data_IF_947774229486
#
_entry.id   IF_947774229486
#
_cell.length_a   1.000
_cell.length_b   1.000
_cell.length_c   1.000
_cell.angle_alpha   90.00
_cell.angle_beta   90.00
_cell.angle_gamma   90.00
#
_symmetry.space_group_name_H-M   'P 1'
#
loop_
_entity.id
_entity.type
_entity.pdbx_description
1 polymer ?
#
# COMPACT_ATOMS: atom_id res chain seq x y z
N UNK A 1 10.25 -34.16 -4.87
CA UNK A 1 9.19 -33.51 -4.44
C UNK A 1 9.70 -31.56 -4.67
N UNK A 2 9.11 -31.14 -5.96
CA UNK A 2 9.41 -29.92 -6.22
C UNK A 2 8.95 -29.19 -5.06
N UNK A 3 9.51 -28.16 -4.49
CA UNK A 3 9.47 -27.32 -3.00
C UNK A 3 8.41 -26.08 -3.75
N UNK A 4 7.11 -25.88 -3.60
CA UNK A 4 6.54 -24.80 -4.16
C UNK A 4 7.24 -23.85 -3.80
N UNK A 5 7.34 -23.04 -4.66
CA UNK A 5 8.17 -21.64 -4.17
C UNK A 5 7.10 -20.72 -3.22
N UNK A 6 7.03 -20.70 -2.04
CA UNK A 6 6.10 -19.31 -1.97
C UNK A 6 6.29 -18.55 -2.58
N UNK A 7 4.69 -17.88 -2.63
CA UNK A 7 4.55 -16.43 -3.21
C UNK A 7 5.13 -15.24 -2.71
N UNK A 8 5.14 -14.01 -3.06
CA UNK A 8 5.97 -12.76 -2.22
C UNK A 8 4.21 -12.14 -2.70
N UNK A 9 4.35 -11.45 -1.59
CA UNK A 9 3.45 -10.51 -1.39
C UNK A 9 3.88 -8.83 -0.95
N UNK A 10 3.75 -7.80 -1.38
CA UNK A 10 4.14 -6.45 -1.46
C UNK A 10 2.61 -5.69 -0.65
N UNK A 11 2.78 -5.42 0.45
CA UNK A 11 1.47 -4.47 1.08
C UNK A 11 2.45 -3.39 1.51
N UNK A 12 1.81 -2.19 1.13
CA UNK A 12 2.30 -0.40 1.80
C UNK A 12 1.10 -0.08 3.18
N UNK A 13 1.87 0.43 3.49
CA UNK A 13 1.41 1.23 5.21
C UNK A 13 0.94 -0.12 5.65
N UNK A 14 1.80 -1.19 5.82
CA UNK A 14 1.84 -2.62 6.67
C UNK A 14 1.86 -2.06 8.46
N UNK A 15 2.46 -1.06 8.67
CA UNK A 15 2.81 -0.83 9.95
C UNK A 15 1.69 -0.29 11.02
N UNK A 16 0.75 -0.43 10.34
CA UNK A 16 -0.62 0.12 11.38
C UNK A 16 -1.96 0.04 10.33
N UNK A 17 -3.16 -0.34 11.48
CA UNK A 17 -4.54 -0.54 10.75
C UNK A 17 -5.21 -1.37 9.96
N UNK A 18 -5.39 -1.01 8.85
CA UNK A 18 -5.83 -2.31 7.60
C UNK A 18 -4.14 -2.90 7.58
N UNK A 19 -3.46 -1.81 7.06
CA UNK A 19 -2.19 -2.67 6.42
C UNK A 19 -1.41 -4.02 7.67
N UNK A 20 -1.47 -3.48 8.46
CA UNK A 20 -0.85 -4.41 9.58
C UNK A 20 -1.49 -5.90 10.12
N UNK A 21 -2.93 -5.38 9.71
CA UNK A 21 -3.60 -6.83 9.57
C UNK A 21 -3.37 -7.86 8.28
N UNK A 22 -3.90 -7.14 7.20
CA UNK A 22 -3.39 -7.67 5.61
C UNK A 22 -1.96 -8.42 6.27
N UNK A 23 -0.56 -7.68 6.44
CA UNK A 23 0.58 -8.39 6.73
C UNK A 23 0.76 -9.60 7.50
N UNK A 24 -0.29 -9.65 8.41
CA UNK A 24 -0.48 -10.55 9.40
C UNK A 24 -1.57 -12.08 8.84
N UNK A 25 -2.53 -11.70 7.85
CA UNK A 25 -2.98 -12.72 7.40
C UNK A 25 -2.42 -13.16 6.25
N UNK A 26 -1.56 -12.07 5.32
CA UNK A 26 -0.86 -12.96 4.17
C UNK A 26 0.30 -13.72 4.60
N UNK A 27 1.20 -13.42 5.76
CA UNK A 27 1.85 -14.16 5.97
C UNK A 27 2.18 -15.53 6.66
N UNK A 28 1.18 -15.43 7.68
CA UNK A 28 -0.48 -16.55 8.28
C UNK A 28 -0.76 -17.90 6.61
N UNK A 29 -1.36 -16.87 5.83
CA UNK A 29 -1.31 -17.98 4.82
C UNK A 29 -0.60 -18.44 3.98
N UNK A 30 1.13 -18.26 4.07
CA UNK A 30 2.18 -18.62 3.86
C UNK A 30 2.97 -18.04 2.70
N UNK A 31 2.29 -16.63 2.56
CA UNK A 31 2.97 -15.86 1.58
C UNK A 31 4.62 -15.47 2.13
N UNK A 32 5.54 -14.83 1.58
CA UNK A 32 7.03 -14.12 1.75
C UNK A 32 6.37 -12.96 1.51
N UNK A 33 6.30 -11.77 2.93
CA UNK A 33 5.77 -10.54 3.03
C UNK A 33 6.71 -10.02 3.10
N UNK A 34 6.53 -8.51 1.88
CA UNK A 34 7.13 -7.13 2.02
C UNK A 34 6.44 -5.94 2.64
N UNK A 35 7.10 -4.91 3.75
CA UNK A 35 6.07 -4.49 3.83
C UNK A 35 6.59 -2.77 3.35
N UNK A 36 5.92 -1.87 3.12
CA UNK A 36 6.28 -0.40 2.86
C UNK A 36 5.67 0.41 3.82
N UNK A 37 6.81 1.14 4.85
CA UNK A 37 6.12 2.25 5.45
C UNK A 37 7.44 2.75 5.81
N UNK A 38 7.07 4.60 6.24
CA UNK A 38 8.26 5.46 6.69
C UNK A 38 8.83 5.41 8.16
N UNK A 39 8.22 3.96 8.89
CA UNK A 39 8.15 4.00 9.97
C UNK A 39 8.95 2.65 10.40
N UNK A 40 10.52 2.92 10.98
CA UNK A 40 10.56 1.33 11.21
C UNK A 40 10.21 1.05 12.26
N UNK A 41 8.88 0.39 12.19
CA UNK A 41 8.25 -0.63 12.95
C UNK A 41 8.52 -2.26 12.66
N UNK A 42 9.25 -3.02 12.83
CA UNK A 42 9.29 -4.15 12.64
C UNK A 42 7.96 -5.42 13.27
N UNK A 43 7.66 -5.69 12.14
CA UNK A 43 6.64 -6.33 11.99
C UNK A 43 7.13 -8.10 12.34
N UNK A 44 6.79 -8.89 13.12
CA UNK A 44 7.55 -10.13 12.99
C UNK A 44 7.14 -10.94 11.99
N UNK A 45 7.82 -12.05 11.30
CA UNK A 45 7.64 -12.47 10.08
C UNK A 45 7.48 -11.78 8.78
N UNK A 46 7.28 -10.76 9.11
CA UNK A 46 7.22 -9.28 7.51
C UNK A 46 9.10 -8.65 7.58
N UNK A 47 9.54 -8.45 6.13
CA UNK A 47 10.54 -8.20 5.65
C UNK A 47 9.58 -6.53 5.47
N UNK A 48 10.07 -5.87 6.41
CA UNK A 48 10.08 -4.33 6.67
C UNK A 48 11.02 -3.61 5.43
N UNK A 49 10.64 -2.00 4.67
CA UNK A 49 11.31 -1.52 3.93
C UNK A 49 10.88 -0.16 3.92
N UNK A 50 12.02 0.44 4.49
CA UNK A 50 11.75 1.72 4.75
C UNK A 50 11.51 2.55 3.69
N UNK A 51 10.28 3.08 3.04
CA UNK A 51 9.99 3.71 2.04
C UNK A 51 8.96 4.46 2.07
N UNK A 52 9.07 6.11 1.26
CA UNK A 52 8.11 6.67 0.97
C UNK A 52 7.50 6.44 -0.22
N UNK A 53 5.88 5.86 0.11
CA UNK A 53 5.21 5.76 -1.50
C UNK A 53 5.29 7.27 -2.46
N UNK A 54 5.51 8.01 -1.85
CA UNK A 54 5.39 9.17 -2.84
C UNK A 54 6.81 9.78 -3.34
N UNK A 55 8.07 9.07 -2.65
CA UNK A 55 9.40 9.23 -3.69
C UNK A 55 9.11 7.67 -4.44
N UNK A 56 9.33 8.35 -5.97
CA UNK A 56 9.18 7.23 -6.91
C UNK A 56 10.70 6.51 -7.41
N UNK A 57 11.50 7.40 -6.84
CA UNK A 57 12.88 6.79 -6.71
C UNK A 57 13.30 5.14 -5.61
N UNK A 58 12.70 5.88 -4.83
CA UNK A 58 12.50 5.12 -3.60
C UNK A 58 11.95 3.57 -3.60
N UNK A 59 10.66 3.91 -4.40
CA UNK A 59 9.53 2.68 -4.67
C UNK A 59 10.36 1.82 -5.82
N UNK A 60 10.99 2.19 -6.83
CA UNK A 60 11.93 1.58 -7.95
C UNK A 60 12.75 0.82 -7.04
N UNK A 61 13.25 1.30 -6.40
CA UNK A 61 14.63 0.69 -6.23
C UNK A 61 14.60 -0.31 -5.19
N UNK A 62 13.24 -0.42 -3.99
CA UNK A 62 12.78 -1.33 -3.50
C UNK A 62 11.97 -2.71 -3.87
N UNK A 63 11.35 -1.87 -5.19
CA UNK A 63 10.64 -2.94 -5.37
C UNK A 63 11.69 -3.75 -6.61
N UNK A 64 12.56 -3.30 -6.82
CA UNK A 64 13.85 -3.77 -7.68
C UNK A 64 14.60 -4.97 -7.14
N UNK A 65 14.50 -4.29 -5.67
CA UNK A 65 15.66 -5.09 -4.96
C UNK A 65 14.33 -6.72 -4.74
N UNK A 66 13.38 -6.73 -4.20
CA UNK A 66 12.01 -7.34 -4.25
C UNK A 66 12.28 -8.70 -5.10
N UNK A 67 12.54 -7.85 -6.42
CA UNK A 67 12.75 -8.69 -7.48
C UNK A 67 13.42 -9.50 -8.14
N UNK A 68 15.07 -8.79 -7.35
CA UNK A 68 16.14 -10.18 -6.90
C UNK A 68 16.05 -10.79 -6.33
N UNK A 69 15.39 -10.55 -5.16
CA UNK A 69 15.58 -11.61 -4.20
C UNK A 69 14.64 -12.86 -4.33
N UNK A 70 13.37 -12.41 -4.63
CA UNK A 70 12.43 -13.62 -5.08
C UNK A 70 11.53 -13.87 -6.35
N UNK A 71 11.86 -13.16 -7.38
CA UNK A 71 11.75 -13.22 -8.66
C UNK A 71 10.31 -12.81 -8.98
N UNK A 72 9.63 -12.38 -8.33
CA UNK A 72 8.41 -12.24 -8.57
C UNK A 72 7.66 -11.58 -7.56
N UNK A 73 6.83 -10.55 -7.42
CA UNK A 73 5.64 -10.70 -6.40
C UNK A 73 4.36 -10.92 -7.32
N UNK A 74 3.41 -11.42 -6.60
CA UNK A 74 2.20 -12.42 -6.72
C UNK A 74 0.95 -11.46 -6.63
N UNK A 75 0.84 -10.68 -4.78
CA UNK A 75 -0.23 -9.72 -4.80
C UNK A 75 0.62 -8.48 -4.46
N UNK A 76 -0.03 -6.89 -4.55
CA UNK A 76 0.48 -6.20 -4.20
C UNK A 76 -1.06 -5.52 -3.61
N UNK A 77 -0.93 -4.86 -1.57
CA UNK A 77 -2.32 -4.76 -1.45
C UNK A 77 -1.33 -2.70 -1.16
N UNK A 78 -2.25 -1.92 -1.80
CA UNK A 78 -1.80 -0.62 -1.03
C UNK A 78 -2.96 -0.18 -0.25
N UNK A 79 -2.12 0.09 0.81
CA UNK A 79 -3.36 0.50 1.89
C UNK A 79 -2.19 1.69 2.45
N UNK A 80 -1.29 2.26 2.04
CA UNK A 80 -0.53 3.66 2.66
C UNK A 80 -1.79 4.40 2.37
N UNK A 81 -2.30 5.25 3.33
CA UNK A 81 -3.10 6.49 2.73
C UNK A 81 -3.29 7.03 4.29
N UNK A 82 -3.59 7.96 4.61
CA UNK A 82 -4.43 8.71 5.56
C UNK A 82 -5.80 10.00 5.28
N UNK A 83 -6.21 10.13 6.25
CA UNK A 83 -7.15 11.02 5.91
C UNK A 83 -6.97 12.77 6.56
N UNK A 84 -7.94 13.44 5.89
CA UNK A 84 -7.79 14.59 6.78
C UNK A 84 -9.56 14.91 7.07
N UNK A 85 -9.98 15.12 8.43
CA UNK A 85 -11.29 15.57 8.42
C UNK A 85 -11.32 16.72 8.95
N UNK A 86 -12.28 17.62 8.76
CA UNK A 86 -12.91 19.55 8.80
C UNK A 86 -13.59 19.35 8.15
N UNK A 87 -14.24 20.61 7.58
CA UNK A 87 -14.47 21.77 6.55
C UNK A 87 -13.58 21.80 5.82
N UNK A 88 -13.97 22.19 4.10
CA UNK A 88 -13.05 22.32 3.13
C UNK A 88 -12.52 23.33 3.08
N UNK A 89 -13.42 24.59 3.59
CA UNK A 89 -12.85 25.79 3.84
C UNK A 89 -11.65 26.17 4.44
N UNK A 90 -11.64 25.60 5.47
CA UNK A 90 -10.12 25.11 6.70
C UNK A 90 -9.40 24.11 6.32
N UNK A 91 -9.50 23.77 4.99
CA UNK A 91 -8.43 22.66 4.80
C UNK A 91 -7.38 23.43 4.30
N UNK A 92 -5.83 23.08 4.64
CA UNK A 92 -5.35 23.87 4.06
C UNK A 92 -5.00 23.09 2.88
N UNK A 93 -4.62 23.98 1.53
CA UNK A 93 -4.28 23.37 0.34
C UNK A 93 -3.29 22.21 0.04
N UNK A 94 -1.91 22.72 1.14
CA UNK A 94 -1.16 22.13 1.35
C UNK A 94 -0.65 20.31 1.90
N UNK A 95 -2.21 20.63 3.14
CA UNK A 95 -2.38 18.91 3.37
C UNK A 95 -3.62 18.52 2.40
N UNK A 96 -4.40 19.44 1.84
CA UNK A 96 -4.61 18.19 0.49
C UNK A 96 -4.13 17.42 -0.09
N UNK A 97 -3.04 18.76 -0.95
CA UNK A 97 -2.35 17.50 -1.83
C UNK A 97 -1.34 16.77 -1.27
N UNK A 98 -0.81 17.08 0.32
CA UNK A 98 -0.20 15.87 0.50
C UNK A 98 -0.86 14.27 0.73
N UNK A 99 -2.78 14.85 0.93
CA UNK A 99 -3.24 13.48 1.13
C UNK A 99 -3.11 12.97 -0.58
N UNK A 100 -3.71 13.70 -1.07
CA UNK A 100 -3.56 13.15 -2.56
C UNK A 100 -2.20 12.29 -3.33
N UNK A 101 -1.06 13.22 -2.61
CA UNK A 101 0.47 12.74 -2.84
C UNK A 101 0.46 10.80 -2.91
N UNK A 102 -0.07 11.14 -0.81
CA UNK A 102 0.29 9.26 -0.36
C UNK A 102 -0.76 8.79 -1.03
N UNK A 103 -2.27 9.21 -1.02
CA UNK A 103 -3.80 8.21 -1.24
C UNK A 103 -3.22 7.53 -2.51
N UNK A 104 -2.99 8.64 -4.15
CA UNK A 104 -3.27 8.25 -5.06
C UNK A 104 -1.76 8.38 -5.79
N UNK A 105 -1.20 9.26 -5.99
CA UNK A 105 0.45 9.04 -6.53
C UNK A 105 1.09 7.85 -5.86
N UNK A 106 0.91 7.44 -4.34
CA UNK A 106 1.93 6.13 -3.79
C UNK A 106 1.06 5.29 -4.78
N UNK A 107 -0.13 5.24 -5.00
CA UNK A 107 -0.32 4.15 -5.13
C UNK A 107 -0.54 3.51 -6.54
N UNK A 108 -0.24 4.52 -7.65
CA UNK A 108 0.23 4.66 -8.55
C UNK A 108 1.51 4.36 -9.00
N UNK A 109 2.43 5.04 -7.92
CA UNK A 109 3.97 4.56 -7.67
C UNK A 109 4.58 3.46 -7.83
N UNK A 110 3.96 2.33 -6.70
CA UNK A 110 3.82 1.46 -6.28
C UNK A 110 3.20 0.36 -7.65
N UNK A 111 2.11 0.69 -7.93
CA UNK A 111 1.29 0.19 -8.96
C UNK A 111 2.40 0.02 -10.19
N UNK A 112 2.87 1.15 -10.63
CA UNK A 112 4.10 1.44 -12.11
C UNK A 112 5.12 0.47 -11.36
N UNK A 113 5.12 -0.06 -10.44
CA UNK A 113 6.56 -0.21 -10.27
C UNK A 113 6.43 -1.78 -10.22
N UNK A 114 5.47 -2.48 -9.88
CA UNK A 114 5.49 -3.74 -10.01
C UNK A 114 5.04 -4.33 -11.47
N UNK A 115 3.59 -3.70 -11.77
CA UNK A 115 3.28 -4.28 -13.06
C UNK A 115 3.94 -4.74 -14.31
N UNK A 116 5.32 -4.10 -14.22
CA UNK A 116 5.99 -4.59 -15.67
C UNK A 116 6.61 -6.65 -15.25
N UNK A 117 6.69 -6.58 -14.20
CA UNK A 117 6.86 -7.98 -13.26
C UNK A 117 5.60 -8.51 -13.55
N UNK A 118 4.68 -8.38 -13.42
CA UNK A 118 3.30 -9.24 -13.23
C UNK A 118 3.04 -9.29 -14.46
N UNK A 119 2.72 -8.30 -15.70
CA UNK A 119 2.55 -8.42 -16.95
C UNK A 119 3.93 -9.77 -17.42
N UNK A 120 5.14 -9.89 -17.34
CA UNK A 120 5.65 -10.55 -17.68
C UNK A 120 5.50 -11.93 -17.17
N UNK A 121 5.16 -12.30 -15.85
CA UNK A 121 5.23 -13.64 -15.62
C UNK A 121 3.64 -14.02 -15.64
N UNK A 122 2.32 -13.25 -16.81
CA UNK A 122 1.24 -13.54 -16.98
C UNK A 122 0.23 -13.78 -15.64
N UNK A 123 0.49 -12.88 -14.58
CA UNK A 123 -0.32 -13.33 -13.30
C UNK A 123 0.35 -12.41 -12.19
N UNK A 124 -1.08 -12.26 -11.77
CA UNK A 124 -0.61 -10.88 -10.36
C UNK A 124 -2.00 -10.31 -9.89
N UNK A 125 -2.00 -9.78 -8.66
CA UNK A 125 -3.21 -9.21 -8.15
C UNK A 125 -2.78 -7.73 -7.56
N UNK A 126 -3.50 -6.83 -7.82
CA UNK A 126 -3.27 -5.79 -7.20
C UNK A 126 -4.63 -4.94 -6.19
N UNK A 127 -4.93 -5.26 -5.15
CA UNK A 127 -6.05 -4.52 -4.05
C UNK A 127 -5.54 -3.62 -3.55
N UNK A 128 -6.55 -2.44 -3.57
CA UNK A 128 -6.30 -0.97 -3.73
C UNK A 128 -7.32 -0.47 -2.40
N UNK A 129 -6.98 -0.50 -1.50
CA UNK A 129 -7.65 -0.06 -0.07
C UNK A 129 -8.48 1.53 -0.44
N UNK A 130 -9.73 1.40 -0.65
CA UNK A 130 -11.03 2.44 -0.67
C UNK A 130 -11.27 2.65 0.55
N UNK A 131 -11.99 3.98 0.44
CA UNK A 131 -13.38 3.86 1.40
C UNK A 131 -14.56 4.25 1.14
N UNK A 132 -15.49 3.79 2.14
CA UNK A 132 -17.01 3.89 2.24
C UNK A 132 -17.17 5.14 1.74
N UNK A 133 -16.38 6.56 2.19
CA UNK A 133 -16.25 7.85 2.28
C UNK A 133 -16.20 8.32 0.50
N UNK A 134 -15.53 7.59 -0.42
CA UNK A 134 -15.43 7.40 -2.04
C UNK A 134 -16.96 7.13 -2.52
N UNK A 135 -17.60 6.60 -1.77
CA UNK A 135 -18.76 6.38 -2.58
C UNK A 135 -20.13 7.22 -1.75
N UNK A 136 -20.30 6.93 -0.30
CA UNK A 136 -21.23 8.02 0.58
C UNK A 136 -21.18 9.18 0.47
N UNK A 137 -21.81 9.79 -0.80
CA UNK A 137 -22.08 11.50 -0.33
C UNK A 137 -22.54 11.95 0.60
N UNK A 138 -23.19 11.13 1.49
CA UNK A 138 -23.57 11.35 2.37
C UNK A 138 -23.39 11.95 3.77
N UNK A 139 -22.06 11.19 4.00
CA UNK A 139 -20.95 11.45 4.87
C UNK A 139 -20.52 12.42 4.98
N UNK A 140 -20.43 12.96 3.70
CA UNK A 140 -20.21 14.77 3.91
C UNK A 140 -21.16 15.67 4.46
N UNK A 141 -22.43 15.03 4.67
CA UNK A 141 -23.37 15.84 5.42
C UNK A 141 -23.06 16.11 6.81
N UNK A 142 -22.53 17.64 6.61
CA UNK A 142 -22.76 18.17 8.34
C UNK A 142 -23.98 17.43 8.71
N UNK A 143 -23.92 17.33 9.78
CA UNK A 143 -25.67 16.81 10.45
C UNK A 143 -25.54 18.47 11.39
N UNK A 144 -26.29 18.81 10.31
CA UNK A 144 -26.72 20.35 10.70
C UNK A 144 -27.79 19.89 11.35
N UNK A 145 -28.14 19.15 12.40
CA UNK A 145 -29.36 18.58 12.89
C UNK A 145 -29.02 20.29 14.59
N UNK A 146 -29.18 20.62 14.52
CA UNK A 146 -29.28 21.72 15.64
C UNK A 146 -29.09 21.67 16.59
#
# INVERSE_FOLDING_TARGET
>A
MESKQKRTALVTGGSSGIGRCTVAALSKAGYIVYEFSRRDVPVEGVKHMCVDVTDEASVQEAVGQILLERGSIEILVNCAGFGISGAVEFTELKQAKAQFDVNFFGTVNVSRAVLPSMRRQHRGHIVNISSVAAVDRKSTRLNSSH
#
